data_IF_804254332117
#
_entry.id   IF_804254332117
#
_cell.length_a   1.000
_cell.length_b   1.000
_cell.length_c   1.000
_cell.angle_alpha   90.00
_cell.angle_beta   90.00
_cell.angle_gamma   90.00
#
_symmetry.space_group_name_H-M   'P 1'
#
loop_
_entity.id
_entity.type
_entity.pdbx_description
1 polymer ?
#
# COMPACT_ATOMS: atom_id res chain seq x y z
N UNK A 1 -21.80 0.59 3.11
CA UNK A 1 -22.03 2.30 3.45
C UNK A 1 -21.96 2.65 4.41
N UNK A 2 -21.11 3.71 4.60
CA UNK A 2 -20.90 4.47 6.12
C UNK A 2 -21.95 5.77 6.19
N UNK A 3 -22.42 6.21 4.64
CA UNK A 3 -23.18 7.58 4.83
C UNK A 3 -24.27 7.11 5.60
N UNK A 4 -24.78 8.22 6.21
CA UNK A 4 -26.04 7.94 6.47
C UNK A 4 -27.18 9.09 6.02
N UNK A 5 -28.55 8.76 6.00
CA UNK A 5 -29.56 8.93 4.81
C UNK A 5 -29.21 10.69 4.73
N UNK A 6 -29.36 11.30 3.27
CA UNK A 6 -29.37 12.47 3.46
C UNK A 6 -28.10 13.46 3.32
N UNK A 7 -26.68 12.42 3.34
CA UNK A 7 -25.93 13.16 3.39
C UNK A 7 -24.98 12.78 1.86
N UNK A 8 -24.33 13.99 1.29
CA UNK A 8 -24.22 13.56 -0.50
C UNK A 8 -22.66 13.10 -0.08
N UNK A 9 -22.74 12.16 -1.31
CA UNK A 9 -21.50 11.16 -1.37
C UNK A 9 -20.90 10.80 -2.32
N UNK A 10 -19.54 11.15 -2.92
CA UNK A 10 -18.76 10.60 -3.98
C UNK A 10 -18.08 9.42 -4.05
N UNK A 11 -17.87 9.08 -4.65
CA UNK A 11 -16.99 7.44 -4.42
C UNK A 11 -15.55 8.08 -5.75
N UNK A 12 -14.76 7.53 -5.01
CA UNK A 12 -13.31 7.56 -4.80
C UNK A 12 -12.87 6.57 -5.97
N UNK A 13 -12.62 7.16 -7.75
CA UNK A 13 -12.52 6.18 -8.75
C UNK A 13 -11.46 6.58 -9.07
N UNK A 14 -9.90 7.09 -8.70
CA UNK A 14 -8.82 7.17 -9.60
C UNK A 14 -9.03 8.60 -10.37
N UNK A 15 -10.57 9.42 -10.73
CA UNK A 15 -9.92 10.58 -10.91
C UNK A 15 -9.90 11.03 -9.80
N UNK A 16 -8.53 11.62 -9.40
CA UNK A 16 -8.47 12.85 -8.14
C UNK A 16 -8.77 14.35 -8.22
N UNK A 17 -8.84 14.68 -9.61
CA UNK A 17 -8.71 15.73 -9.55
C UNK A 17 -10.13 16.25 -9.34
N UNK A 18 -11.45 15.53 -10.25
CA UNK A 18 -12.77 15.54 -9.35
C UNK A 18 -13.07 15.02 -8.02
N UNK A 19 -12.56 14.54 -7.20
CA UNK A 19 -12.81 14.37 -5.87
C UNK A 19 -12.16 15.63 -5.37
N UNK A 20 -11.13 16.38 -5.43
CA UNK A 20 -10.58 17.56 -5.05
C UNK A 20 -11.40 18.56 -5.03
N UNK A 21 -12.27 18.56 -6.60
CA UNK A 21 -13.10 19.63 -6.98
C UNK A 21 -14.27 19.90 -6.31
N UNK A 22 -15.08 18.07 -6.04
CA UNK A 22 -15.87 17.88 -5.34
C UNK A 22 -15.64 18.67 -3.68
N UNK A 23 -14.64 18.27 -3.20
CA UNK A 23 -14.60 18.55 -1.86
C UNK A 23 -14.33 20.15 -1.34
N UNK A 24 -13.71 20.63 -2.58
CA UNK A 24 -13.74 22.22 -2.86
C UNK A 24 -14.78 22.85 -2.77
N UNK A 25 -15.58 22.41 -3.17
CA UNK A 25 -17.22 22.68 -3.44
C UNK A 25 -17.40 22.66 -2.44
N UNK A 26 -18.07 21.34 -1.79
CA UNK A 26 -18.45 21.18 -0.59
C UNK A 26 -18.14 21.84 0.92
N UNK A 27 -16.56 22.48 0.44
CA UNK A 27 -16.29 22.79 1.70
C UNK A 27 -16.97 24.38 2.35
N UNK A 28 -17.82 24.75 1.35
CA UNK A 28 -17.82 25.97 1.38
C UNK A 28 -19.02 26.12 2.05
N UNK A 29 -19.53 25.37 2.19
CA UNK A 29 -21.34 24.87 3.04
C UNK A 29 -21.28 24.13 4.38
N UNK A 30 -20.32 22.81 4.15
CA UNK A 30 -20.13 21.92 5.43
C UNK A 30 -18.89 21.19 5.53
N UNK A 31 -18.83 20.67 6.32
CA UNK A 31 -17.43 19.55 6.90
C UNK A 31 -17.63 18.57 6.28
N UNK A 32 -16.59 18.07 5.17
CA UNK A 32 -16.37 16.95 4.58
C UNK A 32 -15.23 15.88 5.27
N UNK A 33 -15.77 14.56 4.92
CA UNK A 33 -15.02 13.56 5.40
C UNK A 33 -14.87 12.71 4.53
N UNK A 34 -13.70 12.59 4.28
CA UNK A 34 -12.43 11.60 3.21
C UNK A 34 -12.63 10.35 4.06
N UNK A 35 -13.27 9.12 3.25
CA UNK A 35 -12.65 7.84 3.90
C UNK A 35 -12.27 7.15 2.88
N UNK A 36 -10.67 6.63 3.60
CA UNK A 36 -9.79 5.65 2.47
C UNK A 36 -9.77 4.31 3.06
N UNK A 37 -9.20 3.33 2.84
CA UNK A 37 -8.91 1.78 3.03
C UNK A 37 -7.27 2.23 3.49
N UNK A 38 -7.31 1.79 4.61
CA UNK A 38 -5.80 1.63 5.43
C UNK A 38 -5.72 3.02 6.18
N UNK A 39 -4.78 3.51 6.05
CA UNK A 39 -4.19 4.74 6.65
C UNK A 39 -3.87 5.55 5.98
N UNK A 40 -4.28 6.71 6.19
CA UNK A 40 -4.91 7.76 4.84
C UNK A 40 -3.22 8.80 4.37
N UNK A 41 -1.90 8.67 5.17
CA UNK A 41 -0.36 8.93 5.09
C UNK A 41 -0.02 8.00 4.38
N UNK A 42 -0.32 6.75 4.56
CA UNK A 42 0.15 6.25 3.55
C UNK A 42 0.28 5.76 1.96
N UNK A 43 0.94 6.11 1.38
CA UNK A 43 0.18 5.90 0.03
C UNK A 43 -1.21 6.03 -0.71
N UNK A 44 -1.67 7.52 0.36
CA UNK A 44 -2.97 7.24 -0.01
C UNK A 44 -3.51 8.90 -0.39
N UNK A 45 -4.52 9.07 -0.10
CA UNK A 45 -4.92 10.29 -1.27
C UNK A 45 -4.70 11.84 0.07
N UNK A 46 -3.95 11.39 1.26
CA UNK A 46 -3.49 12.57 2.32
C UNK A 46 -2.50 13.32 1.69
N UNK A 47 -1.45 13.11 0.27
CA UNK A 47 -0.46 13.88 0.02
C UNK A 47 -1.39 14.83 -1.12
N UNK A 48 -2.38 14.07 -2.07
CA UNK A 48 -3.32 15.27 -3.04
C UNK A 48 -4.24 16.13 -2.23
N UNK A 49 -4.50 15.85 -0.94
CA UNK A 49 -5.17 16.93 0.13
C UNK A 49 -4.24 17.86 0.45
N UNK A 50 -3.24 17.33 0.97
CA UNK A 50 -2.16 18.54 1.29
C UNK A 50 -1.40 19.30 0.65
N UNK A 51 -1.60 19.01 -0.92
CA UNK A 51 -1.04 20.41 -2.02
C UNK A 51 -2.04 21.01 -2.19
N UNK A 52 -3.53 20.54 -1.89
CA UNK A 52 -4.96 21.57 -2.37
C UNK A 52 -4.92 22.24 -1.34
N UNK A 53 -5.22 21.67 -0.36
CA UNK A 53 -5.75 22.28 1.09
C UNK A 53 -5.11 22.52 2.28
N UNK A 54 -5.03 23.73 3.10
CA UNK A 54 -4.19 24.21 3.67
C UNK A 54 -4.01 22.94 5.22
N UNK A 55 -2.71 22.40 5.27
CA UNK A 55 -2.53 22.05 6.60
C UNK A 55 -4.12 22.12 8.16
N UNK A 56 -3.82 23.07 8.25
CA UNK A 56 -4.66 23.27 9.31
C UNK A 56 -6.05 23.16 9.26
N UNK A 57 -6.73 23.05 7.66
CA UNK A 57 -7.96 22.31 8.11
C UNK A 57 -7.97 21.23 7.76
N UNK A 58 -6.86 20.57 7.81
CA UNK A 58 -7.18 18.61 7.73
C UNK A 58 -7.24 18.01 9.11
N UNK A 59 -8.18 17.85 9.61
CA UNK A 59 -7.72 16.50 10.94
C UNK A 59 -7.48 14.84 9.89
N UNK A 60 -6.46 14.21 10.68
CA UNK A 60 -6.13 13.36 10.12
C UNK A 60 -6.33 12.02 11.11
N UNK A 61 -7.75 11.14 11.05
CA UNK A 61 -7.44 9.88 11.77
C UNK A 61 -6.81 9.11 11.20
N UNK A 62 -5.63 8.08 12.01
CA UNK A 62 -4.76 7.35 11.58
C UNK A 62 -5.83 5.97 11.66
N UNK A 63 -5.14 5.01 10.56
CA UNK A 63 -5.81 3.70 9.83
C UNK A 63 -4.34 2.81 10.29
N UNK A 64 -4.70 1.40 10.16
CA UNK A 64 -4.04 0.34 9.97
C UNK A 64 -3.98 0.36 8.85
N UNK A 65 -2.29 0.01 7.85
CA UNK A 65 -2.31 -0.12 7.13
C UNK A 65 -2.36 -1.18 6.44
N UNK A 66 -2.65 -1.89 5.03
CA UNK A 66 -2.04 -3.83 4.87
C UNK A 66 -0.68 -4.09 5.31
N UNK A 67 0.09 -3.47 5.40
CA UNK A 67 1.56 -3.41 5.91
C UNK A 67 1.83 -3.69 6.61
N UNK A 68 1.65 -2.75 8.08
CA UNK A 68 1.45 -2.91 9.11
C UNK A 68 0.68 -4.64 10.02
N UNK A 69 -0.22 -5.19 9.16
CA UNK A 69 -1.39 -6.60 9.37
C UNK A 69 -0.40 -7.64 8.65
N UNK A 70 0.22 -7.48 7.34
CA UNK A 70 1.41 -8.18 6.76
C UNK A 70 2.55 -8.51 8.00
N UNK A 71 3.07 -7.31 8.37
CA UNK A 71 4.05 -7.60 9.42
C UNK A 71 3.61 -8.66 10.51
N UNK A 72 2.80 -7.99 11.29
CA UNK A 72 1.84 -8.47 12.30
C UNK A 72 1.67 -10.28 12.13
N UNK A 73 0.45 -10.41 11.14
CA UNK A 73 0.88 -11.72 10.07
C UNK A 73 2.20 -12.65 10.74
N UNK A 74 2.84 -12.16 9.94
CA UNK A 74 4.54 -12.49 9.74
C UNK A 74 5.50 -12.85 11.43
N UNK A 75 4.59 -11.63 12.60
CA UNK A 75 5.55 -11.40 13.72
C UNK A 75 6.82 -11.01 13.63
N UNK A 76 6.89 -9.72 12.49
CA UNK A 76 7.87 -9.34 12.16
C UNK A 76 8.25 -8.04 12.85
N UNK A 77 8.96 -7.45 13.47
CA UNK A 77 9.46 -6.47 13.80
C UNK A 77 9.54 -5.65 12.51
N UNK A 78 9.55 -4.44 12.59
CA UNK A 78 9.42 -3.32 10.95
C UNK A 78 9.53 -1.92 11.37
N UNK A 79 10.57 -1.92 12.51
CA UNK A 79 10.54 -0.60 12.85
C UNK A 79 12.49 -0.22 12.36
N UNK A 80 12.93 -1.42 11.50
CA UNK A 80 14.27 -1.10 10.61
C UNK A 80 13.73 -1.36 9.08
N UNK A 81 12.24 -1.94 8.81
CA UNK A 81 12.14 -2.74 7.83
C UNK A 81 12.06 -1.11 6.75
N UNK A 82 12.58 -1.35 5.15
CA UNK A 82 11.93 -0.36 4.17
C UNK A 82 10.43 -0.28 3.97
N UNK A 83 10.48 0.39 3.11
CA UNK A 83 8.91 0.27 2.50
C UNK A 83 8.78 0.96 1.50
N UNK A 84 8.39 0.28 0.17
CA UNK A 84 7.92 1.09 -1.38
C UNK A 84 6.67 0.83 -1.38
N UNK A 85 6.45 1.59 -2.53
CA UNK A 85 5.25 0.89 -3.21
C UNK A 85 5.27 0.85 -4.79
N UNK A 86 4.53 0.01 -5.59
CA UNK A 86 4.41 -0.10 -6.79
C UNK A 86 2.72 0.18 -7.20
N UNK A 87 2.13 0.74 -5.94
CA UNK A 87 0.65 0.81 -6.67
C UNK A 87 0.80 2.00 -7.40
N UNK A 88 0.04 1.68 -8.58
CA UNK A 88 -0.03 2.88 -8.89
C UNK A 88 1.23 4.36 -9.63
N UNK A 89 2.11 3.15 -9.09
CA UNK A 89 3.42 3.77 -9.50
C UNK A 89 4.77 2.89 -9.64
N UNK A 90 5.81 3.52 -10.01
CA UNK A 90 7.14 3.33 -9.53
C UNK A 90 8.19 3.60 -8.71
N UNK A 91 9.11 2.54 -7.74
CA UNK A 91 9.75 3.22 -6.85
C UNK A 91 11.25 3.29 -7.22
N UNK A 92 11.93 4.39 -6.75
CA UNK A 92 13.35 4.55 -7.09
C UNK A 92 14.14 3.16 -6.89
N UNK A 93 15.08 3.51 -7.50
CA UNK A 93 15.99 1.61 -7.48
C UNK A 93 16.53 2.10 -6.18
N UNK A 94 17.20 3.18 -5.45
CA UNK A 94 17.28 3.25 -4.16
C UNK A 94 16.44 2.54 -2.45
N UNK A 95 14.96 2.80 -3.34
CA UNK A 95 14.25 2.41 -2.41
C UNK A 95 14.06 0.73 -2.21
N UNK A 96 14.31 0.53 -3.25
CA UNK A 96 14.04 -1.47 -3.15
C UNK A 96 15.66 -2.05 -3.59
N UNK A 97 17.00 -1.34 -3.53
CA UNK A 97 17.80 -2.08 -4.18
C UNK A 97 18.46 -2.47 -2.77
N UNK A 98 19.01 -3.93 -3.06
CA UNK A 98 19.30 -4.86 -1.90
C UNK A 98 20.40 -3.89 -0.71
N UNK A 99 20.39 -4.50 0.48
CA UNK A 99 20.99 -4.25 1.61
C UNK A 99 21.20 -5.33 2.61
N UNK A 100 22.72 -5.51 3.26
CA UNK A 100 22.89 -6.57 3.92
C UNK A 100 21.81 -6.95 5.37
N UNK A 101 21.32 -7.77 5.74
CA UNK A 101 19.97 -7.70 6.25
C UNK A 101 18.59 -7.17 6.22
N UNK A 102 18.48 -6.40 4.82
CA UNK A 102 17.37 -5.89 4.45
C UNK A 102 16.27 -6.71 4.70
N UNK A 103 14.85 -5.83 5.24
CA UNK A 103 13.95 -6.22 5.51
C UNK A 103 12.81 -5.21 4.41
N UNK A 104 12.07 -5.56 3.61
CA UNK A 104 11.23 -4.76 2.38
C UNK A 104 10.09 -4.95 2.58
N UNK A 105 9.13 -3.99 2.68
CA UNK A 105 7.93 -3.86 2.55
C UNK A 105 7.41 -3.44 1.35
N UNK A 106 6.55 -4.40 0.54
CA UNK A 106 6.33 -3.66 -1.02
C UNK A 106 4.18 -3.85 -1.03
N UNK A 107 3.90 -2.61 -1.34
CA UNK A 107 2.81 -2.64 -2.00
C UNK A 107 2.53 -2.89 -3.43
N UNK A 108 1.62 -3.72 -3.84
CA UNK A 108 1.20 -4.28 -5.17
C UNK A 108 0.63 -3.71 -5.79
N UNK A 109 0.57 -4.14 -7.54
CA UNK A 109 -0.70 -3.61 -8.38
C UNK A 109 -0.99 -4.45 -9.30
N UNK A 110 -1.82 -5.00 -10.16
CA UNK A 110 -1.97 -5.86 -11.29
C UNK A 110 -0.61 -6.21 -12.29
N UNK A 111 -0.17 -4.83 -12.33
CA UNK A 111 1.48 -5.13 -13.36
C UNK A 111 2.40 -5.50 -12.73
N UNK A 112 2.71 -5.21 -11.37
CA UNK A 112 3.55 -5.08 -10.56
C UNK A 112 3.05 -6.18 -9.80
N UNK A 113 3.70 -7.26 -9.42
CA UNK A 113 2.83 -8.15 -8.61
C UNK A 113 3.79 -9.12 -8.24
N UNK A 114 3.74 -10.51 -7.64
CA UNK A 114 4.12 -11.74 -6.90
C UNK A 114 4.96 -12.45 -7.99
N UNK A 115 4.88 -12.13 -9.41
CA UNK A 115 5.81 -12.46 -10.39
C UNK A 115 6.76 -11.86 -11.01
N UNK A 116 5.83 -10.29 -11.28
CA UNK A 116 6.97 -9.66 -11.55
C UNK A 116 8.02 -8.57 -10.86
N UNK A 117 7.85 -8.73 -9.52
CA UNK A 117 8.67 -7.99 -8.68
C UNK A 117 9.77 -8.43 -8.34
N UNK A 118 10.19 -10.38 -8.24
CA UNK A 118 10.66 -11.02 -7.76
C UNK A 118 12.36 -10.72 -8.98
N UNK A 119 11.82 -10.65 -9.94
CA UNK A 119 12.78 -11.09 -10.77
C UNK A 119 13.88 -9.46 -10.91
N UNK A 120 13.02 -8.45 -10.89
CA UNK A 120 13.36 -7.31 -10.06
C UNK A 120 14.20 -7.02 -9.47
N UNK A 121 14.23 -7.44 -8.23
CA UNK A 121 14.40 -7.72 -6.87
C UNK A 121 15.64 -8.14 -7.13
N UNK A 122 16.19 -9.27 -7.89
CA UNK A 122 17.13 -10.04 -8.13
C UNK A 122 18.11 -9.36 -8.63
N UNK A 123 17.50 -8.36 -9.99
CA UNK A 123 18.59 -7.80 -10.99
C UNK A 123 19.03 -6.21 -9.73
N UNK A 124 18.57 -6.59 -8.41
CA UNK A 124 18.75 -5.01 -7.74
C UNK A 124 19.71 -5.67 -6.77
N UNK A 125 20.04 -6.91 -7.22
CA UNK A 125 21.34 -7.64 -6.44
C UNK A 125 20.68 -8.07 -4.67
N UNK A 126 19.39 -8.30 -4.64
CA UNK A 126 18.89 -9.51 -3.65
C UNK A 126 19.23 -10.73 -3.53
N UNK A 127 19.71 -11.52 -2.90
CA UNK A 127 19.81 -12.89 -3.03
C UNK A 127 18.70 -13.46 -3.48
N UNK A 128 18.97 -14.45 -4.23
CA UNK A 128 17.44 -15.47 -4.84
C UNK A 128 17.35 -16.04 -4.04
N UNK A 129 17.95 -16.64 -2.72
CA UNK A 129 17.42 -17.57 -1.71
C UNK A 129 16.60 -16.78 -0.17
N UNK A 130 16.57 -15.63 -0.65
CA UNK A 130 15.72 -14.08 0.64
C UNK A 130 14.38 -14.58 0.44
N UNK A 131 14.21 -15.05 1.63
CA UNK A 131 12.64 -15.33 2.05
C UNK A 131 11.64 -14.92 1.75
N UNK A 132 10.40 -14.35 0.92
CA UNK A 132 9.50 -14.19 0.43
C UNK A 132 8.29 -14.26 0.97
N UNK A 133 7.51 -13.24 1.20
CA UNK A 133 6.27 -13.57 2.00
C UNK A 133 4.93 -13.48 1.05
N UNK A 134 4.20 -13.40 0.46
CA UNK A 134 2.96 -13.29 -0.26
C UNK A 134 1.78 -12.85 0.60
N UNK A 135 1.45 -11.84 0.78
CA UNK A 135 0.27 -11.56 1.99
C UNK A 135 -0.68 -11.01 1.17
N UNK A 136 -1.96 -11.37 0.77
CA UNK A 136 -3.16 -11.32 -0.23
C UNK A 136 -4.29 -11.14 1.10
N UNK A 137 -5.47 -9.98 0.80
CA UNK A 137 -6.93 -10.37 1.63
C UNK A 137 -6.59 -10.16 3.02
N UNK A 138 -5.39 -9.36 3.04
CA UNK A 138 -5.69 -9.39 4.55
C UNK A 138 -6.51 -8.70 5.63
N UNK A 139 -7.13 -9.16 6.41
CA UNK A 139 -8.32 -9.15 7.60
C UNK A 139 -9.64 -9.49 6.72
N UNK A 140 -9.66 -10.69 5.84
CA UNK A 140 -10.93 -10.65 5.17
C UNK A 140 -10.84 -12.15 5.11
N UNK A 141 -12.11 -13.13 5.46
CA UNK A 141 -12.36 -14.46 5.77
C UNK A 141 -11.24 -15.00 4.31
N UNK A 142 -10.88 -15.07 3.34
CA UNK A 142 -10.07 -15.50 2.55
C UNK A 142 -8.70 -15.30 2.62
N UNK A 143 -8.08 -14.60 3.73
CA UNK A 143 -6.96 -14.46 3.64
C UNK A 143 -5.95 -15.20 3.53
N UNK A 144 -4.66 -14.83 2.92
CA UNK A 144 -3.74 -15.63 2.03
C UNK A 144 -2.21 -15.42 2.59
N UNK A 145 -1.60 -16.15 3.15
CA UNK A 145 -0.10 -15.84 2.93
C UNK A 145 0.67 -17.07 2.66
N UNK A 146 1.76 -16.77 1.54
CA UNK A 146 2.59 -17.76 1.00
C UNK A 146 3.93 -17.07 1.56
N UNK A 147 4.30 -18.29 1.82
CA UNK A 147 6.49 -17.82 1.89
C UNK A 147 6.83 -19.53 0.81
N UNK A 148 7.62 -18.49 0.39
CA UNK A 148 8.63 -19.14 -0.54
C UNK A 148 9.89 -18.27 -0.59
N UNK A 149 10.25 -18.32 -1.75
CA UNK A 149 12.34 -17.51 -2.09
C UNK A 149 12.12 -16.54 -3.43
N UNK A 150 12.62 -15.32 -3.35
CA UNK A 150 12.70 -14.74 -4.38
C UNK A 150 12.65 -15.84 -6.03
N UNK A 151 13.36 -16.71 -6.21
CA UNK A 151 13.70 -17.32 -6.99
C UNK A 151 12.74 -18.50 -7.22
N UNK A 152 11.93 -19.12 -6.62
CA UNK A 152 10.72 -20.22 -6.48
C UNK A 152 9.57 -19.15 -6.30
N UNK A 153 9.80 -17.51 -6.51
CA UNK A 153 7.78 -17.09 -6.59
C UNK A 153 7.19 -17.25 -7.95
N UNK A 154 7.87 -18.31 -8.85
CA UNK A 154 7.49 -18.34 -10.07
C UNK A 154 6.33 -19.85 -9.63
N UNK A 155 6.45 -20.63 -8.83
CA UNK A 155 6.31 -22.02 -8.19
C UNK A 155 5.29 -21.75 -7.57
N UNK A 156 4.28 -20.49 -6.87
CA UNK A 156 3.51 -20.51 -6.37
C UNK A 156 2.24 -19.52 -6.98
N UNK A 157 1.01 -19.45 -6.18
CA UNK A 157 -0.04 -18.97 -7.12
C UNK A 157 0.47 -17.55 -7.32
N UNK A 158 -0.10 -16.81 -8.94
CA UNK A 158 0.02 -15.35 -8.90
C UNK A 158 -1.19 -14.25 -7.97
N UNK A 159 -0.63 -13.23 -7.10
CA UNK A 159 -1.11 -12.65 -6.40
C UNK A 159 -0.83 -11.40 -6.94
N UNK A 160 -2.04 -10.34 -7.81
CA UNK A 160 -1.92 -9.43 -8.37
C UNK A 160 -1.94 -8.42 -7.11
N UNK A 161 -2.94 -8.50 -6.59
CA UNK A 161 -2.92 -7.20 -5.19
C UNK A 161 -2.60 -7.41 -3.94
N UNK A 162 -1.81 -7.23 -3.47
CA UNK A 162 -1.27 -7.78 -2.20
C UNK A 162 0.29 -6.88 -1.94
N UNK A 163 0.29 -7.66 -0.29
CA UNK A 163 1.58 -7.24 0.30
C UNK A 163 3.02 -8.07 -0.46
N UNK A 164 4.29 -7.88 -0.71
CA UNK A 164 5.08 -8.79 -0.38
C UNK A 164 6.15 -8.27 0.78
N UNK A 165 6.85 -8.95 1.45
CA UNK A 165 7.58 -8.77 2.71
C UNK A 165 9.04 -9.61 1.94
N UNK A 166 10.02 -8.87 2.07
CA UNK A 166 11.31 -9.65 1.38
C UNK A 166 12.25 -9.46 2.54
N UNK A 167 12.70 -10.57 3.37
CA UNK A 167 13.49 -10.44 4.01
C UNK A 167 15.08 -11.57 3.85
N UNK A 168 16.59 -10.48 3.53
CA UNK A 168 17.33 -11.31 3.34
C UNK A 168 18.00 -12.10 4.40
#
# INVERSE_FOLDING_TARGET
>A
DFARQGQETMTIRGDIAAVLAFIRDKLQKTHVVVMVSGDPGYYSLLDALRREFPPQTLVVIPGVSSLQVAFARLALPWHEARFASFHGREPQAEEIVYREGALLGLLTDRTNNSRTIPPRLIELGWPPDSELHICSRLSYEDEQILHTTLAEASLVPEISHGILVVKA
#
